data_IF_831324560835
#
_entry.id   IF_831324560835
#
_cell.length_a   1.000
_cell.length_b   1.000
_cell.length_c   1.000
_cell.angle_alpha   90.00
_cell.angle_beta   90.00
_cell.angle_gamma   90.00
#
_symmetry.space_group_name_H-M   'P 1'
#
loop_
_entity.id
_entity.type
_entity.pdbx_description
1 polymer ?
#
# COMPACT_ATOMS: atom_id res chain seq x y z
N UNK A 1 44.11 -19.33 -38.05
CA UNK A 1 44.12 -18.93 -37.15
C UNK A 1 42.67 -18.28 -37.07
N UNK A 2 42.28 -19.49 -35.68
CA UNK A 2 40.86 -18.95 -35.51
C UNK A 2 40.43 -18.31 -33.91
N UNK A 3 40.61 -17.05 -33.96
CA UNK A 3 40.93 -15.94 -32.66
C UNK A 3 39.32 -16.59 -31.78
N UNK A 4 39.55 -17.64 -30.52
CA UNK A 4 37.96 -17.50 -30.11
C UNK A 4 38.00 -16.11 -29.27
N UNK A 5 37.01 -15.33 -29.45
CA UNK A 5 36.67 -14.09 -28.29
C UNK A 5 36.44 -14.91 -26.65
N UNK A 6 36.84 -14.24 -25.82
CA UNK A 6 36.52 -14.46 -24.50
C UNK A 6 35.30 -13.77 -23.76
N UNK A 7 34.58 -12.90 -24.33
CA UNK A 7 34.07 -12.04 -24.31
C UNK A 7 32.67 -12.05 -23.86
N UNK A 8 32.02 -12.97 -25.31
CA UNK A 8 31.13 -13.35 -24.75
C UNK A 8 30.48 -14.81 -24.26
N UNK A 9 31.59 -15.16 -24.08
CA UNK A 9 31.31 -16.45 -22.66
C UNK A 9 30.57 -15.75 -21.18
N UNK A 10 31.54 -14.82 -20.99
CA UNK A 10 31.55 -13.87 -19.58
C UNK A 10 30.05 -12.87 -19.47
N UNK A 11 29.12 -12.87 -20.75
CA UNK A 11 27.84 -12.09 -21.26
C UNK A 11 26.84 -13.00 -21.20
N UNK A 12 26.96 -14.54 -21.61
CA UNK A 12 26.19 -15.32 -21.34
C UNK A 12 25.79 -15.68 -20.07
N UNK A 13 27.22 -15.48 -19.00
CA UNK A 13 26.91 -15.87 -17.55
C UNK A 13 26.47 -15.00 -16.97
N UNK A 14 26.74 -13.53 -17.23
CA UNK A 14 25.47 -12.23 -16.60
C UNK A 14 24.20 -12.45 -16.96
N UNK A 15 24.07 -12.83 -18.18
CA UNK A 15 22.49 -12.79 -18.65
C UNK A 15 22.14 -13.80 -17.65
N UNK A 16 22.56 -14.82 -17.30
CA UNK A 16 21.96 -16.11 -16.74
C UNK A 16 21.74 -15.43 -14.93
N UNK A 17 22.59 -15.24 -14.60
CA UNK A 17 22.69 -14.39 -13.20
C UNK A 17 21.27 -13.29 -12.91
N UNK A 18 21.11 -12.59 -13.89
CA UNK A 18 20.15 -11.69 -13.94
C UNK A 18 18.84 -12.56 -13.86
N UNK A 19 18.81 -13.29 -14.64
CA UNK A 19 17.85 -13.96 -15.11
C UNK A 19 16.99 -14.75 -13.69
N UNK A 20 18.27 -15.31 -12.79
CA UNK A 20 17.87 -16.01 -11.64
C UNK A 20 17.31 -15.20 -10.22
N UNK A 21 17.89 -13.74 -10.16
CA UNK A 21 17.26 -13.15 -9.48
C UNK A 21 16.06 -12.39 -9.54
N UNK A 22 15.47 -12.08 -10.52
CA UNK A 22 14.17 -11.44 -11.33
C UNK A 22 13.16 -12.79 -10.79
N UNK A 23 13.52 -14.31 -10.91
CA UNK A 23 12.68 -14.91 -10.26
C UNK A 23 12.25 -15.23 -9.01
N UNK A 24 13.46 -14.83 -8.12
CA UNK A 24 13.41 -14.78 -6.41
C UNK A 24 12.61 -13.54 -5.92
N UNK A 25 12.28 -12.54 -6.68
CA UNK A 25 11.57 -11.23 -6.46
C UNK A 25 9.87 -11.11 -6.75
N UNK A 26 9.44 -12.13 -7.96
CA UNK A 26 8.39 -12.73 -7.89
C UNK A 26 7.79 -13.56 -6.76
N UNK A 27 8.97 -14.53 -6.21
CA UNK A 27 8.21 -15.36 -5.40
C UNK A 27 7.73 -14.82 -4.41
N UNK A 28 8.27 -13.41 -3.97
CA UNK A 28 7.88 -12.99 -2.65
C UNK A 28 6.79 -12.22 -2.64
N UNK A 29 6.54 -11.88 -3.80
CA UNK A 29 5.37 -10.82 -4.71
C UNK A 29 3.81 -11.87 -4.01
N UNK A 30 4.11 -13.10 -4.36
CA UNK A 30 2.70 -13.66 -4.37
C UNK A 30 2.80 -14.54 -2.78
N UNK A 31 3.85 -14.57 -2.27
CA UNK A 31 3.36 -15.21 -0.55
C UNK A 31 2.78 -13.78 0.40
N UNK A 32 3.03 -12.50 -0.06
CA UNK A 32 2.33 -11.20 0.56
C UNK A 32 0.68 -11.27 0.56
N UNK A 33 0.24 -11.78 -1.17
CA UNK A 33 -0.83 -11.15 -1.80
C UNK A 33 -2.13 -12.40 -1.30
N UNK A 34 -1.35 -13.51 -0.31
CA UNK A 34 -2.37 -14.41 0.08
C UNK A 34 -3.44 -15.04 1.19
N UNK A 35 -2.40 -13.50 2.05
CA UNK A 35 -2.93 -13.17 3.21
C UNK A 35 -4.39 -11.94 3.40
N UNK A 36 -4.76 -11.43 2.28
CA UNK A 36 -5.93 -10.10 2.36
C UNK A 36 -7.11 -11.20 1.77
N UNK A 37 -7.28 -12.29 1.34
CA UNK A 37 -8.30 -13.01 0.67
C UNK A 37 -8.91 -14.10 0.87
N UNK A 38 -8.79 -14.33 2.60
CA UNK A 38 -9.79 -15.19 3.16
C UNK A 38 -10.73 -14.14 3.78
N UNK A 39 -11.61 -13.98 2.74
CA UNK A 39 -13.25 -13.37 2.95
C UNK A 39 -13.58 -14.87 3.22
N UNK A 40 -14.09 -14.77 4.49
CA UNK A 40 -14.45 -16.16 4.71
C UNK A 40 -15.88 -16.51 4.50
N UNK A 41 -15.81 -17.08 3.06
CA UNK A 41 -16.86 -17.40 2.33
C UNK A 41 -17.74 -19.09 3.44
N UNK A 42 -18.13 -18.50 4.54
CA UNK A 42 -18.20 -19.87 5.39
C UNK A 42 -19.40 -20.46 4.82
N UNK A 43 -19.14 -21.90 3.83
CA UNK A 43 -20.71 -22.45 3.63
C UNK A 43 -21.32 -23.01 5.14
N UNK A 44 -22.67 -22.13 5.08
CA UNK A 44 -23.34 -21.54 6.01
C UNK A 44 -24.30 -23.12 6.59
N UNK A 45 -23.66 -24.18 6.11
CA UNK A 45 -24.63 -25.65 6.22
C UNK A 45 -24.35 -26.06 7.87
N UNK A 46 -23.53 -25.48 8.38
CA UNK A 46 -22.96 -26.47 9.87
C UNK A 46 -22.38 -25.34 10.78
N UNK A 47 -22.75 -24.22 11.20
CA UNK A 47 -22.55 -23.24 12.17
C UNK A 47 -24.15 -22.84 12.97
N UNK A 48 -23.73 -23.27 14.29
CA UNK A 48 -24.65 -23.11 15.19
C UNK A 48 -25.05 -21.39 15.23
N UNK A 49 -26.87 -21.17 15.38
CA UNK A 49 -27.06 -20.09 15.32
C UNK A 49 -26.20 -18.64 16.10
N UNK A 50 -26.11 -19.52 17.36
CA UNK A 50 -25.03 -18.72 18.43
C UNK A 50 -23.67 -17.90 17.95
N UNK A 51 -23.16 -19.11 17.59
CA UNK A 51 -22.11 -18.72 16.72
C UNK A 51 -21.80 -17.75 15.05
N UNK A 52 -23.08 -18.03 14.48
CA UNK A 52 -23.31 -17.27 13.57
C UNK A 52 -23.46 -15.46 13.89
N UNK A 53 -24.39 -15.68 14.99
CA UNK A 53 -24.72 -14.34 15.84
C UNK A 53 -23.75 -13.40 15.97
N UNK A 54 -22.72 -14.23 16.53
CA UNK A 54 -21.56 -13.26 17.54
C UNK A 54 -20.33 -13.10 16.26
N UNK A 55 -20.55 -13.68 15.32
CA UNK A 55 -19.70 -13.90 14.42
C UNK A 55 -20.48 -12.65 13.33
N UNK A 56 -21.06 -12.39 13.16
CA UNK A 56 -22.04 -11.14 12.84
C UNK A 56 -21.46 -9.78 13.98
N UNK A 57 -22.07 -10.03 14.72
CA UNK A 57 -21.61 -8.74 15.93
C UNK A 57 -20.10 -8.63 15.75
N UNK A 58 -19.54 -9.41 15.48
CA UNK A 58 -17.57 -9.15 15.46
C UNK A 58 -17.68 -8.45 14.23
N UNK A 59 -18.10 -8.89 12.88
CA UNK A 59 -17.94 -8.48 11.63
C UNK A 59 -18.96 -7.09 11.62
N UNK A 60 -19.34 -6.33 12.55
CA UNK A 60 -20.54 -5.13 12.99
C UNK A 60 -19.59 -4.33 13.76
N UNK A 61 -18.57 -4.54 14.34
CA UNK A 61 -17.71 -4.16 15.63
C UNK A 61 -16.57 -4.45 14.46
N UNK A 62 -16.21 -4.59 13.52
CA UNK A 62 -15.15 -4.77 12.79
C UNK A 62 -15.14 -3.74 12.04
N UNK A 63 -16.11 -3.39 10.87
CA UNK A 63 -16.65 -2.22 10.38
C UNK A 63 -16.22 -0.85 10.87
N UNK A 64 -16.38 -0.80 12.27
CA UNK A 64 -16.12 0.64 13.11
C UNK A 64 -15.17 0.49 13.49
N UNK A 65 -14.67 -0.39 14.02
CA UNK A 65 -12.87 -0.50 14.33
C UNK A 65 -11.95 -0.46 13.50
N UNK A 66 -12.05 -0.67 12.42
CA UNK A 66 -11.33 -0.66 11.26
C UNK A 66 -11.08 0.41 10.15
N UNK A 67 -12.07 1.00 10.71
CA UNK A 67 -12.41 2.61 10.07
C UNK A 67 -11.85 3.78 11.36
N UNK A 68 -10.43 3.89 11.13
CA UNK A 68 -9.92 5.03 11.78
C UNK A 68 -9.35 6.18 10.87
N UNK A 69 -9.35 6.77 11.15
CA UNK A 69 -9.32 8.08 10.35
C UNK A 69 -7.99 8.14 10.09
N UNK A 70 -6.60 8.43 11.39
CA UNK A 70 -5.59 8.04 11.10
C UNK A 70 -5.14 6.91 10.22
N UNK A 71 -5.47 5.67 10.32
CA UNK A 71 -4.89 4.17 9.90
C UNK A 71 -5.29 4.79 8.19
N UNK A 72 -6.26 4.74 7.65
CA UNK A 72 -6.59 5.41 6.12
C UNK A 72 -5.78 6.39 5.75
N UNK A 73 -5.81 7.51 6.00
CA UNK A 73 -4.30 8.67 6.38
C UNK A 73 -3.04 7.99 6.35
N UNK A 74 -2.59 7.23 6.72
CA UNK A 74 -1.61 6.83 6.92
C UNK A 74 -1.37 6.04 5.44
N UNK A 75 -2.30 5.27 5.25
CA UNK A 75 -2.52 4.44 4.08
C UNK A 75 -2.25 5.09 2.51
N UNK A 76 -3.09 6.40 2.78
CA UNK A 76 -3.19 7.41 1.48
C UNK A 76 -1.56 7.78 1.50
N UNK A 77 -1.16 8.43 2.59
CA UNK A 77 0.41 8.81 2.42
C UNK A 77 1.27 7.97 1.77
N UNK A 78 1.47 6.56 2.41
CA UNK A 78 2.21 5.59 1.40
C UNK A 78 1.70 4.92 0.19
N UNK A 79 0.64 5.43 -0.37
CA UNK A 79 0.43 5.26 -1.61
C UNK A 79 0.72 6.38 -2.62
N UNK A 80 0.69 7.57 -2.14
CA UNK A 80 1.09 8.69 -2.69
C UNK A 80 2.56 8.93 -2.68
N UNK A 81 3.35 8.10 -1.57
CA UNK A 81 4.51 8.43 -1.87
C UNK A 81 5.09 7.43 -2.62
N UNK A 82 4.94 6.05 -3.07
CA UNK A 82 4.74 5.25 -3.64
C UNK A 82 4.59 5.51 -5.30
N UNK A 83 3.71 6.44 -5.62
CA UNK A 83 3.41 7.17 -6.75
C UNK A 83 4.06 8.15 -6.87
N UNK A 84 4.60 8.71 -5.97
CA UNK A 84 5.66 10.18 -6.39
C UNK A 84 6.56 9.23 -6.79
N UNK A 85 6.98 8.07 -6.01
CA UNK A 85 8.36 7.63 -6.65
C UNK A 85 8.19 7.12 -8.06
N UNK A 86 7.51 6.15 -7.95
CA UNK A 86 7.09 6.00 -9.92
C UNK A 86 6.95 6.94 -10.80
N UNK A 87 6.50 7.86 -10.66
CA UNK A 87 6.51 9.41 -11.59
C UNK A 87 7.85 9.94 -11.97
N UNK A 88 8.60 9.67 -10.47
CA UNK A 88 10.09 10.15 -10.63
C UNK A 88 10.81 9.20 -11.52
N UNK A 89 10.57 7.52 -10.84
CA UNK A 89 11.58 7.03 -11.50
C UNK A 89 11.52 7.01 -13.28
N UNK A 90 10.60 7.35 -13.48
CA UNK A 90 9.52 7.10 -14.99
C UNK A 90 10.11 8.49 -15.82
N UNK A 91 11.40 9.34 -15.28
CA UNK A 91 11.79 10.83 -15.71
C UNK A 91 11.99 11.09 -17.03
N UNK A 92 12.78 10.18 -18.06
CA UNK A 92 12.23 9.90 -19.62
C UNK A 92 11.12 10.49 -19.98
N UNK A 93 9.78 10.20 -19.58
CA UNK A 93 8.57 10.73 -19.83
C UNK A 93 7.75 11.57 -19.08
N UNK A 94 8.02 12.43 -18.57
CA UNK A 94 7.84 13.40 -17.58
C UNK A 94 7.79 14.84 -18.41
N UNK A 95 7.39 14.56 -20.01
CA UNK A 95 8.26 15.99 -21.18
C UNK A 95 6.39 16.65 -20.93
N UNK A 96 5.19 16.54 -20.48
CA UNK A 96 4.75 17.71 -20.23
C UNK A 96 4.64 18.05 -19.02
N UNK A 97 4.45 19.60 -19.23
CA UNK A 97 3.80 20.52 -18.07
C UNK A 97 3.09 20.35 -17.29
N UNK A 98 2.22 19.40 -17.65
CA UNK A 98 0.99 18.90 -16.97
C UNK A 98 1.04 17.70 -16.44
N UNK A 99 2.22 16.96 -16.36
CA UNK A 99 2.73 15.99 -15.58
C UNK A 99 3.30 16.24 -14.31
N UNK A 100 4.27 17.37 -14.61
CA UNK A 100 4.87 18.02 -13.61
C UNK A 100 3.86 18.91 -12.25
N UNK A 101 2.79 19.51 -13.27
CA UNK A 101 1.29 19.81 -12.40
C UNK A 101 1.01 18.54 -11.17
N UNK A 102 1.11 17.58 -12.15
CA UNK A 102 0.28 16.75 -11.68
C UNK A 102 1.06 15.83 -10.37
N UNK A 103 1.98 15.77 -10.27
CA UNK A 103 3.30 15.48 -9.47
C UNK A 103 3.39 16.65 -8.06
N UNK A 104 3.15 17.69 -8.87
CA UNK A 104 3.47 18.67 -7.73
C UNK A 104 2.49 18.77 -6.76
N UNK A 105 1.56 18.78 -7.22
CA UNK A 105 -0.22 18.37 -6.17
C UNK A 105 -0.16 17.21 -5.61
N UNK A 106 0.76 16.38 -6.20
CA UNK A 106 0.79 14.99 -5.62
C UNK A 106 1.51 14.85 -4.48
N UNK A 107 2.93 15.53 -4.31
CA UNK A 107 4.12 16.18 -3.19
C UNK A 107 3.30 17.36 -2.07
N UNK A 108 2.96 18.26 -2.85
CA UNK A 108 1.81 18.91 -1.29
C UNK A 108 0.87 18.59 -1.18
N UNK A 109 0.07 17.39 -1.51
CA UNK A 109 -1.06 16.73 -0.80
C UNK A 109 -0.44 15.95 0.41
N UNK A 110 0.61 15.16 -0.37
CA UNK A 110 1.56 14.10 0.90
C UNK A 110 1.69 14.79 2.00
N UNK A 111 2.75 16.31 1.84
CA UNK A 111 2.96 17.30 3.03
C UNK A 111 1.88 17.39 3.63
N UNK A 112 0.59 18.32 3.16
CA UNK A 112 -0.66 18.60 4.14
C UNK A 112 -1.11 17.64 4.98
N UNK A 113 -1.30 16.39 4.41
CA UNK A 113 -1.53 14.80 4.59
C UNK A 113 -1.25 14.38 6.46
N UNK A 114 0.49 14.42 5.92
CA UNK A 114 1.55 14.30 6.93
C UNK A 114 1.23 15.05 7.98
N UNK A 115 1.17 16.88 8.21
CA UNK A 115 0.83 17.30 8.82
C UNK A 115 -0.41 17.20 9.47
N UNK A 116 -1.13 16.92 9.11
CA UNK A 116 -2.67 16.87 9.84
C UNK A 116 -2.97 15.72 10.73
N UNK A 117 -2.08 14.44 9.73
CA UNK A 117 -1.88 12.97 10.74
C UNK A 117 -1.08 13.33 12.15
N UNK A 118 0.15 14.15 12.18
CA UNK A 118 1.06 14.36 12.96
C UNK A 118 0.21 15.03 14.30
N UNK A 119 -0.79 16.13 13.77
CA UNK A 119 -1.97 16.83 14.72
C UNK A 119 -2.65 15.87 15.35
N UNK A 120 -2.85 15.03 14.51
CA UNK A 120 -4.24 14.36 15.10
C UNK A 120 -3.88 12.67 16.23
N UNK A 121 -2.64 12.20 15.61
CA UNK A 121 -1.80 11.58 16.28
C UNK A 121 -1.56 12.43 17.73
N UNK A 122 -1.00 13.65 18.11
CA UNK A 122 -0.96 14.58 19.05
C UNK A 122 -2.43 14.26 19.82
N UNK A 123 -3.39 14.67 19.42
CA UNK A 123 -4.71 14.71 19.77
C UNK A 123 -5.25 13.26 20.46
N UNK A 124 -4.73 12.08 19.68
CA UNK A 124 -4.87 10.68 20.21
C UNK A 124 -4.28 10.43 21.52
N UNK A 125 -2.92 11.30 21.98
CA UNK A 125 -1.72 10.87 22.76
C UNK A 125 -2.79 11.23 23.91
N UNK A 126 -3.35 12.75 24.11
CA UNK A 126 -4.16 13.59 24.92
C UNK A 126 -5.54 12.78 25.06
N UNK A 127 -5.77 11.82 24.44
CA UNK A 127 -7.41 11.12 24.86
C UNK A 127 -8.56 11.77 23.94
N UNK A 128 -8.28 12.75 23.30
CA UNK A 128 -9.00 13.06 22.53
C UNK A 128 -9.37 12.37 21.21
N UNK A 129 -10.56 10.94 20.92
CA UNK A 129 -10.58 9.81 20.40
C UNK A 129 -11.53 10.36 19.40
N UNK A 130 -12.35 11.27 19.10
CA UNK A 130 -13.30 12.21 18.62
C UNK A 130 -13.01 13.69 18.12
N UNK A 131 -12.99 13.53 16.75
CA UNK A 131 -12.71 15.01 16.30
C UNK A 131 -13.70 15.24 14.98
N UNK A 132 -13.78 16.84 14.71
CA UNK A 132 -14.54 17.20 13.82
C UNK A 132 -13.45 17.34 12.70
N UNK A 133 -13.75 16.76 11.36
CA UNK A 133 -13.07 17.22 10.27
C UNK A 133 -13.95 17.30 9.08
N UNK A 134 -13.41 18.37 8.30
CA UNK A 134 -14.62 18.74 7.31
C UNK A 134 -16.32 18.68 7.80
N UNK A 135 -16.30 18.76 8.81
CA UNK A 135 -17.77 19.13 9.35
C UNK A 135 -18.06 17.66 9.40
N UNK A 136 -17.80 16.26 9.93
CA UNK A 136 -18.08 15.06 10.20
C UNK A 136 -17.93 15.20 11.21
N UNK A 137 -17.79 14.18 12.67
CA UNK A 137 -17.70 13.45 13.62
C UNK A 137 -16.80 12.46 13.07
N UNK A 138 -15.49 11.85 13.48
CA UNK A 138 -14.56 11.46 12.93
C UNK A 138 -13.65 10.48 14.18
N UNK A 139 -13.63 9.43 14.10
CA UNK A 139 -13.16 8.85 14.95
C UNK A 139 -11.63 8.74 14.83
N UNK A 140 -10.30 8.96 15.33
CA UNK A 140 -8.89 8.67 14.98
C UNK A 140 -8.36 7.60 15.90
#
# INVERSE_FOLDING_TARGET
MSSHNPEQRAEKKRRKQLKKHNSKTKQQQDKLKRHTKKRLKMSTGNISFDYRLFLYRQELRRSSTNYSYLRLSRAKIMLTAELIAKNMCSYNKMCSVDDLKMLSREVQFKKRLCNQVERLEQFQELGLTDVVLNGKRTAL
#
